data_IF_219262152235
#
_entry.id   IF_219262152235
#
_cell.length_a   1.000
_cell.length_b   1.000
_cell.length_c   1.000
_cell.angle_alpha   90.00
_cell.angle_beta   90.00
_cell.angle_gamma   90.00
#
_symmetry.space_group_name_H-M   'P 1'
#
loop_
_entity.id
_entity.type
_entity.pdbx_description
1 polymer ?
#
# COMPACT_ATOMS: atom_id res chain seq x y z
N UNK A 1 -40.10 17.65 -4.41
CA UNK A 1 -38.41 17.72 -4.67
C UNK A 1 -37.96 16.71 -3.92
N UNK A 2 -37.28 16.28 -5.79
CA UNK A 2 -36.68 15.14 -4.89
C UNK A 2 -35.39 15.34 -4.44
N UNK A 3 -34.94 13.99 -3.78
CA UNK A 3 -33.65 14.07 -2.66
C UNK A 3 -32.72 13.80 -3.68
N UNK A 4 -31.97 14.67 -3.62
CA UNK A 4 -30.57 14.34 -4.59
C UNK A 4 -29.47 13.36 -3.63
N UNK A 5 -29.21 12.20 -3.95
CA UNK A 5 -28.51 11.36 -3.07
C UNK A 5 -26.79 11.72 -3.71
N UNK A 6 -26.40 12.69 -2.81
CA UNK A 6 -24.83 12.86 -3.42
C UNK A 6 -23.80 11.52 -3.02
N UNK A 7 -24.34 10.59 -3.95
CA UNK A 7 -23.45 9.24 -3.99
C UNK A 7 -22.82 9.67 -5.19
N UNK A 8 -21.41 10.30 -5.46
CA UNK A 8 -20.93 10.82 -6.23
C UNK A 8 -20.20 9.18 -6.85
N UNK A 9 -20.33 8.48 -7.52
CA UNK A 9 -19.43 8.11 -8.61
C UNK A 9 -18.47 8.40 -8.52
N UNK A 10 -17.40 8.74 -7.44
CA UNK A 10 -16.53 9.83 -7.86
C UNK A 10 -15.36 8.48 -8.85
N UNK A 11 -15.33 8.54 -10.27
CA UNK A 11 -14.36 7.70 -10.97
C UNK A 11 -13.33 8.71 -10.32
N UNK A 12 -12.25 7.69 -9.75
CA UNK A 12 -10.84 8.34 -9.11
C UNK A 12 -9.76 8.29 -10.52
N UNK A 13 -9.08 8.88 -11.36
CA UNK A 13 -8.75 8.28 -12.52
C UNK A 13 -7.39 7.95 -11.68
N UNK A 14 -6.90 7.10 -11.52
CA UNK A 14 -5.31 6.82 -11.30
C UNK A 14 -4.26 7.13 -11.80
N UNK A 15 -4.67 7.37 -13.34
CA UNK A 15 -3.18 7.25 -14.25
C UNK A 15 -3.39 8.90 -14.51
N UNK A 16 -3.78 10.18 -14.00
CA UNK A 16 -4.14 11.70 -13.70
C UNK A 16 -2.91 12.00 -12.20
N UNK A 17 -3.00 10.37 -11.32
CA UNK A 17 -2.36 11.42 -10.42
C UNK A 17 -0.37 11.38 -10.48
N UNK A 18 -0.04 12.31 -9.84
CA UNK A 18 1.13 12.81 -10.03
C UNK A 18 2.20 11.45 -9.30
N UNK A 19 3.45 12.26 -9.86
CA UNK A 19 4.31 10.66 -9.58
C UNK A 19 4.74 10.48 -8.36
N UNK A 20 4.20 10.99 -7.44
CA UNK A 20 4.28 10.90 -5.82
C UNK A 20 3.21 10.03 -5.52
N UNK A 21 2.20 10.48 -6.01
CA UNK A 21 1.28 9.91 -5.43
C UNK A 21 0.93 8.48 -6.57
N UNK A 22 1.35 8.22 -7.86
CA UNK A 22 1.71 6.60 -7.74
C UNK A 22 2.77 5.74 -7.37
N UNK A 23 3.92 6.73 -7.34
CA UNK A 23 4.96 5.97 -5.49
C UNK A 23 4.42 5.61 -5.10
N UNK A 24 3.50 5.94 -3.94
CA UNK A 24 3.04 5.80 -3.19
C UNK A 24 1.96 4.52 -3.29
N UNK A 25 0.82 4.36 -4.45
CA UNK A 25 0.05 3.19 -4.30
C UNK A 25 0.82 1.84 -5.09
N UNK A 26 1.98 2.85 -5.57
CA UNK A 26 2.90 0.76 -5.92
C UNK A 26 3.74 0.63 -4.22
N UNK A 27 4.14 1.45 -3.72
CA UNK A 27 4.39 0.99 -2.47
C UNK A 27 3.34 -0.03 -1.77
N UNK A 28 2.29 0.80 -1.40
CA UNK A 28 1.29 0.00 -1.17
C UNK A 28 1.15 -0.99 -1.41
N UNK A 29 1.06 -1.65 -2.59
CA UNK A 29 0.68 -2.71 -3.21
C UNK A 29 1.73 -3.66 -3.12
N UNK A 30 3.33 -3.26 -3.18
CA UNK A 30 4.38 -4.11 -2.43
C UNK A 30 3.98 -4.68 -1.15
N UNK A 31 4.01 -3.54 -0.25
CA UNK A 31 4.06 -3.78 0.86
C UNK A 31 2.50 -5.12 1.08
N UNK A 32 1.66 -4.85 0.01
CA UNK A 32 -0.13 -5.78 0.54
C UNK A 32 0.81 -7.37 0.14
N UNK A 33 1.59 -7.47 -0.96
CA UNK A 33 2.25 -8.24 -1.66
C UNK A 33 2.79 -8.90 -0.95
N UNK A 34 4.05 -8.17 -0.02
CA UNK A 34 5.10 -8.97 0.39
C UNK A 34 4.12 -9.85 2.15
N UNK A 35 2.80 -9.05 2.59
CA UNK A 35 2.43 -9.82 3.24
C UNK A 35 1.76 -10.87 2.83
N UNK A 36 1.30 -10.74 1.65
CA UNK A 36 0.21 -11.97 1.77
C UNK A 36 1.30 -12.79 1.44
N UNK A 37 2.83 -12.91 0.78
CA UNK A 37 3.45 -14.03 0.32
C UNK A 37 4.00 -14.76 2.01
N UNK A 38 4.02 -13.88 2.90
CA UNK A 38 4.19 -14.02 4.45
C UNK A 38 2.76 -15.05 4.92
N UNK A 39 1.78 -14.28 4.77
CA UNK A 39 0.36 -15.24 5.04
C UNK A 39 -0.02 -16.83 4.34
N UNK A 40 0.54 -16.99 2.90
CA UNK A 40 1.04 -18.21 2.26
C UNK A 40 2.60 -19.07 2.66
N UNK A 41 2.91 -18.35 3.61
CA UNK A 41 4.58 -19.10 3.97
C UNK A 41 5.69 -19.37 2.92
N UNK A 42 5.59 -18.36 1.74
CA UNK A 42 6.17 -18.05 0.62
C UNK A 42 7.00 -17.16 0.81
N UNK A 43 7.64 -16.27 2.02
CA UNK A 43 8.20 -15.35 2.17
C UNK A 43 8.66 -14.86 3.23
N UNK A 44 9.54 -14.62 4.05
CA UNK A 44 9.47 -13.60 5.66
C UNK A 44 9.89 -12.69 6.16
N UNK A 45 10.01 -12.15 7.20
CA UNK A 45 10.07 -10.72 7.13
C UNK A 45 11.22 -10.28 6.45
N UNK A 46 12.21 -10.91 6.43
CA UNK A 46 13.59 -10.75 5.89
C UNK A 46 12.97 -9.58 4.54
N UNK A 47 12.40 -9.82 3.45
CA UNK A 47 12.04 -9.71 2.37
C UNK A 47 11.37 -7.93 2.12
N UNK A 48 10.73 -7.75 3.52
CA UNK A 48 10.24 -6.58 3.87
C UNK A 48 11.44 -5.65 4.45
N UNK A 49 12.47 -6.74 5.28
CA UNK A 49 13.45 -5.67 5.59
C UNK A 49 14.57 -5.19 4.71
N UNK A 50 14.89 -6.44 3.36
CA UNK A 50 15.30 -6.04 2.18
C UNK A 50 14.73 -5.18 1.11
N UNK A 51 13.34 -4.85 1.38
CA UNK A 51 12.84 -4.13 0.55
C UNK A 51 13.22 -2.62 0.93
N UNK A 52 13.04 -2.15 2.31
CA UNK A 52 13.31 -1.01 3.16
C UNK A 52 14.59 -0.34 2.92
N UNK A 53 16.01 -1.34 2.38
CA UNK A 53 17.24 -1.07 1.93
C UNK A 53 17.28 -0.72 0.55
N UNK A 54 16.30 -1.22 -0.29
CA UNK A 54 16.65 -0.54 -1.66
C UNK A 54 15.69 0.70 -1.67
N UNK A 55 14.89 1.49 -0.62
CA UNK A 55 14.26 2.54 -0.94
C UNK A 55 15.75 3.80 -0.21
N UNK A 56 14.84 5.22 -0.92
CA UNK A 56 15.98 5.99 -0.67
C UNK A 56 15.91 7.22 -0.07
N UNK A 57 14.54 7.60 -0.67
CA UNK A 57 13.40 8.23 0.05
C UNK A 57 13.21 7.88 1.62
N UNK A 58 13.32 8.68 2.59
CA UNK A 58 12.65 8.39 4.03
C UNK A 58 11.20 8.32 4.40
N UNK A 59 10.53 9.34 3.26
CA UNK A 59 9.14 9.74 3.16
C UNK A 59 8.87 8.35 2.49
N UNK A 60 9.31 7.94 1.59
CA UNK A 60 8.51 6.27 0.82
C UNK A 60 8.79 5.16 1.90
N UNK A 61 10.28 5.34 2.53
CA UNK A 61 10.19 4.26 3.49
C UNK A 61 9.42 4.51 4.95
N UNK A 62 9.10 5.56 5.21
CA UNK A 62 7.62 5.82 6.23
C UNK A 62 6.29 4.99 5.65
N UNK A 63 6.16 5.41 4.44
CA UNK A 63 5.12 4.90 3.50
C UNK A 63 4.89 3.83 3.60
N UNK A 64 5.82 3.21 3.34
CA UNK A 64 6.03 1.56 3.00
C UNK A 64 6.08 1.24 4.33
N UNK A 65 6.57 1.56 5.67
CA UNK A 65 6.61 0.20 6.51
C UNK A 65 4.61 0.94 7.08
N UNK A 66 4.09 1.95 7.30
CA UNK A 66 2.76 1.92 7.48
C UNK A 66 1.58 1.43 6.58
N UNK A 67 2.09 1.09 5.18
CA UNK A 67 1.35 -0.03 4.65
C UNK A 67 1.68 -1.49 5.25
N UNK A 68 2.81 -1.61 5.31
CA UNK A 68 3.40 -3.26 6.12
C UNK A 68 2.76 -3.40 7.58
N UNK A 69 2.54 -2.31 8.10
CA UNK A 69 2.01 -2.42 9.72
C UNK A 69 -0.01 -2.58 9.03
N UNK A 70 -0.01 -1.83 8.39
CA UNK A 70 -1.52 -1.63 7.95
C UNK A 70 -2.12 -3.36 7.19
N UNK A 71 -1.41 -4.14 6.43
CA UNK A 71 -1.55 -4.89 5.91
C UNK A 71 -1.68 -6.41 6.52
N UNK A 72 -0.56 -6.22 8.13
CA UNK A 72 -0.18 -6.88 8.98
C UNK A 72 -1.24 -7.25 9.78
N UNK A 73 -2.29 -5.97 9.81
CA UNK A 73 -3.57 -6.22 10.46
C UNK A 73 -4.67 -6.80 9.45
N UNK A 74 -4.82 -6.27 8.45
CA UNK A 74 -5.64 -6.47 7.37
C UNK A 74 -5.52 -8.18 7.06
N UNK A 75 -4.33 -8.47 7.59
CA UNK A 75 -4.24 -10.07 6.64
C UNK A 75 -4.28 -11.09 8.39
N UNK A 76 -3.65 -10.71 9.03
CA UNK A 76 -3.50 -11.30 10.42
C UNK A 76 -2.45 -12.02 10.46
N UNK A 77 -0.95 -11.23 10.17
CA UNK A 77 0.07 -11.86 10.06
C UNK A 77 0.75 -10.67 11.21
N UNK A 78 1.67 -11.88 12.17
CA UNK A 78 2.38 -10.55 13.24
C UNK A 78 3.30 -10.53 12.65
#
# INVERSE_FOLDING_TARGET
MFLSTVGLLMSFNLALLDANEKNKIELDKQASFLIWKMKQAKGGPEEITKHLTTLTSEQDKEWFQQSVDKYKRVMGVM
#
